data_IF_255484803820
#
_entry.id   IF_255484803820
#
_cell.length_a   1.000
_cell.length_b   1.000
_cell.length_c   1.000
_cell.angle_alpha   90.00
_cell.angle_beta   90.00
_cell.angle_gamma   90.00
#
_symmetry.space_group_name_H-M   'P 1'
#
loop_
_entity.id
_entity.type
_entity.pdbx_description
1 polymer ?
#
# COMPACT_ATOMS: atom_id res chain seq x y z
N UNK A 1 -74.29 -12.55 42.91
CA UNK A 1 -73.41 -11.10 43.18
C UNK A 1 -72.17 -10.56 43.83
N UNK A 2 -71.52 -11.92 45.13
CA UNK A 2 -70.28 -12.04 45.42
C UNK A 2 -69.47 -12.37 44.33
N UNK A 3 -69.30 -13.62 43.94
CA UNK A 3 -68.28 -14.36 42.60
C UNK A 3 -67.94 -13.31 41.26
N UNK A 4 -69.12 -12.18 41.08
CA UNK A 4 -68.39 -11.02 40.45
C UNK A 4 -67.40 -10.05 40.55
N UNK A 5 -67.73 -9.80 42.01
CA UNK A 5 -66.94 -8.51 42.72
C UNK A 5 -65.41 -8.94 42.99
N UNK A 6 -65.75 -10.58 43.54
CA UNK A 6 -63.58 -10.93 43.03
C UNK A 6 -62.77 -10.93 42.30
N UNK A 7 -63.61 -11.43 40.81
CA UNK A 7 -63.13 -10.94 39.39
C UNK A 7 -62.57 -9.65 39.39
N UNK A 8 -63.12 -8.98 40.20
CA UNK A 8 -63.38 -6.93 39.17
C UNK A 8 -61.78 -6.97 40.35
N UNK A 9 -61.79 -6.98 41.80
CA UNK A 9 -60.76 -6.78 42.45
C UNK A 9 -59.66 -7.59 42.77
N UNK A 10 -59.53 -8.67 41.42
CA UNK A 10 -58.27 -8.99 41.27
C UNK A 10 -57.96 -8.43 40.08
N UNK A 11 -58.73 -7.96 39.00
CA UNK A 11 -58.14 -7.42 37.72
C UNK A 11 -57.52 -5.74 38.06
N UNK A 12 -58.10 -5.43 39.21
CA UNK A 12 -57.47 -3.96 39.59
C UNK A 12 -56.31 -3.84 39.81
N UNK A 13 -56.34 -5.02 41.04
CA UNK A 13 -54.77 -5.04 41.76
C UNK A 13 -53.77 -5.53 40.55
N UNK A 14 -53.66 -6.17 39.11
CA UNK A 14 -53.02 -6.52 38.17
C UNK A 14 -53.02 -5.23 37.21
N UNK A 15 -54.24 -4.31 37.47
CA UNK A 15 -54.18 -3.27 35.98
C UNK A 15 -53.20 -2.15 36.71
N UNK A 16 -52.79 -2.27 38.21
CA UNK A 16 -51.63 -1.34 39.18
C UNK A 16 -50.81 -1.17 38.70
N UNK A 17 -50.43 -2.49 38.84
CA UNK A 17 -48.63 -3.56 38.97
C UNK A 17 -48.35 -3.56 37.95
N UNK A 18 -49.03 -3.12 36.48
CA UNK A 18 -48.65 -3.05 35.23
C UNK A 18 -47.83 -1.61 34.95
N UNK A 19 -48.75 -0.55 35.52
CA UNK A 19 -48.28 0.91 35.08
C UNK A 19 -46.82 1.64 35.31
N UNK A 20 -46.54 0.39 37.17
CA UNK A 20 -45.23 1.28 37.59
C UNK A 20 -43.82 0.99 36.76
N UNK A 21 -44.14 -0.26 35.71
CA UNK A 21 -43.13 -0.63 35.26
C UNK A 21 -42.34 -0.14 33.69
N UNK A 22 -43.33 1.25 33.74
CA UNK A 22 -43.00 2.07 32.15
C UNK A 22 -42.25 2.84 31.89
N UNK A 23 -41.78 3.40 32.88
CA UNK A 23 -41.70 4.60 33.33
C UNK A 23 -39.58 4.52 33.94
N UNK A 24 -39.02 3.72 34.12
CA UNK A 24 -37.80 3.69 33.90
C UNK A 24 -37.04 3.37 32.67
N UNK A 25 -36.46 4.60 32.09
CA UNK A 25 -35.79 4.96 31.28
C UNK A 25 -33.97 4.95 32.07
N UNK A 26 -33.66 4.03 32.70
CA UNK A 26 -32.69 4.09 33.39
C UNK A 26 -31.51 3.22 32.18
N UNK A 27 -30.45 4.26 31.42
CA UNK A 27 -30.09 3.67 30.30
C UNK A 27 -29.24 2.05 31.69
N UNK A 28 -29.33 0.43 31.22
CA UNK A 28 -28.51 -0.31 31.77
C UNK A 28 -26.97 -0.02 32.10
N UNK A 29 -26.96 0.01 33.59
CA UNK A 29 -26.25 -0.23 34.54
C UNK A 29 -24.75 -0.30 33.57
N UNK A 30 -24.84 -1.32 32.84
CA UNK A 30 -23.91 -2.09 32.10
C UNK A 30 -23.16 -1.09 30.62
N UNK A 31 -24.31 -0.50 29.61
CA UNK A 31 -23.84 0.18 28.84
C UNK A 31 -23.47 1.55 29.55
N UNK A 32 -23.64 2.44 30.44
CA UNK A 32 -23.24 3.24 31.19
C UNK A 32 -21.67 3.02 31.91
N UNK A 33 -21.85 1.96 32.35
CA UNK A 33 -20.18 1.24 32.74
C UNK A 33 -18.88 1.16 31.69
N UNK A 34 -20.00 0.74 30.50
CA UNK A 34 -18.83 0.44 29.16
C UNK A 34 -18.89 1.68 28.55
N UNK A 35 -19.67 2.66 28.07
CA UNK A 35 -19.10 3.89 28.18
C UNK A 35 -18.33 4.66 28.53
N UNK A 36 -18.55 4.64 30.41
CA UNK A 36 -17.29 5.43 30.98
C UNK A 36 -16.17 4.76 30.79
N UNK A 37 -15.76 3.24 30.73
CA UNK A 37 -14.79 2.99 30.72
C UNK A 37 -13.71 2.54 29.52
N UNK A 38 -14.89 2.94 27.80
CA UNK A 38 -14.11 3.74 26.63
C UNK A 38 -13.89 5.28 26.54
N UNK A 39 -14.73 5.72 27.44
CA UNK A 39 -14.31 7.28 27.80
C UNK A 39 -12.62 7.45 28.22
N UNK A 40 -12.72 6.53 29.31
CA UNK A 40 -11.70 6.82 29.72
C UNK A 40 -10.59 5.62 29.47
N UNK A 41 -10.46 5.42 28.00
CA UNK A 41 -9.05 4.59 27.03
C UNK A 41 -8.57 5.36 25.92
N UNK A 42 -7.34 6.07 26.73
CA UNK A 42 -6.32 6.73 25.53
C UNK A 42 -6.87 5.88 23.67
N UNK A 43 -6.25 4.73 23.80
CA UNK A 43 -6.24 3.75 23.05
C UNK A 43 -7.75 4.22 22.19
N UNK A 44 -8.84 4.50 22.14
CA UNK A 44 -9.89 5.06 21.92
C UNK A 44 -10.00 5.71 21.19
N UNK A 45 -9.82 7.38 21.99
CA UNK A 45 -9.64 8.43 21.31
C UNK A 45 -8.39 8.64 20.52
N UNK A 46 -7.25 7.67 20.42
CA UNK A 46 -5.84 7.41 19.21
C UNK A 46 -6.94 6.80 18.13
N UNK A 47 -7.66 6.13 18.31
CA UNK A 47 -8.04 5.20 16.83
C UNK A 47 -8.68 6.64 16.70
N UNK A 48 -10.23 6.78 16.61
CA UNK A 48 -10.22 8.00 16.12
C UNK A 48 -9.66 8.99 16.08
N UNK A 49 -9.25 9.59 16.43
CA UNK A 49 -7.99 10.50 16.11
C UNK A 49 -7.03 10.44 14.99
N UNK A 50 -7.04 9.02 14.22
CA UNK A 50 -5.85 8.46 13.81
C UNK A 50 -6.92 7.99 12.66
N UNK A 51 -7.87 7.87 12.40
CA UNK A 51 -9.25 8.38 11.42
C UNK A 51 -9.09 9.27 10.65
N UNK A 52 -9.30 10.55 11.81
CA UNK A 52 -9.66 11.85 11.00
C UNK A 52 -8.54 12.42 10.37
N UNK A 53 -7.57 12.23 10.70
CA UNK A 53 -5.85 12.53 10.65
C UNK A 53 -6.18 11.34 9.04
N UNK A 54 -6.44 10.30 8.85
CA UNK A 54 -6.32 9.61 7.22
C UNK A 54 -7.66 10.43 6.15
N UNK A 55 -8.60 10.80 7.19
CA UNK A 55 -9.86 11.22 6.60
C UNK A 55 -9.29 13.01 6.32
N UNK A 56 -8.29 13.80 6.35
CA UNK A 56 -7.68 15.09 6.52
C UNK A 56 -8.82 15.90 7.37
N UNK A 57 -9.10 15.39 8.04
CA UNK A 57 -9.92 16.05 9.26
C UNK A 57 -9.47 16.70 10.22
N UNK A 58 -8.26 17.42 9.88
CA UNK A 58 -7.47 17.78 11.07
C UNK A 58 -7.51 18.36 12.19
N UNK A 59 -8.63 19.13 12.62
CA UNK A 59 -9.25 19.82 13.72
C UNK A 59 -9.91 19.12 14.24
N UNK A 60 -10.65 17.70 13.81
CA UNK A 60 -11.63 16.74 14.80
C UNK A 60 -9.98 15.47 15.08
N UNK A 61 -9.03 15.37 14.61
CA UNK A 61 -7.84 14.38 14.62
C UNK A 61 -6.99 15.13 16.03
N UNK A 62 -6.83 16.68 15.87
CA UNK A 62 -6.30 17.05 17.13
C UNK A 62 -6.99 17.12 18.39
N UNK A 63 -8.44 17.34 18.16
CA UNK A 63 -9.40 16.83 19.08
C UNK A 63 -9.24 15.89 20.07
N UNK A 64 -9.23 14.83 18.85
CA UNK A 64 -9.41 12.91 19.70
C UNK A 64 -8.15 12.77 20.55
N UNK A 65 -7.36 13.41 19.36
CA UNK A 65 -5.53 12.79 19.69
C UNK A 65 -4.97 14.00 21.07
N UNK A 66 -5.24 15.07 21.45
CA UNK A 66 -5.26 15.57 22.59
C UNK A 66 -5.51 14.92 23.75
N UNK A 67 -7.31 14.34 23.35
CA UNK A 67 -8.01 13.38 24.75
C UNK A 67 -6.97 12.32 24.93
N UNK A 68 -6.66 11.85 23.50
CA UNK A 68 -5.78 10.56 24.18
C UNK A 68 -4.12 10.91 25.08
N UNK A 69 -3.61 11.74 24.28
CA UNK A 69 -2.40 12.74 25.34
C UNK A 69 -2.80 12.80 26.73
N UNK A 70 -3.90 13.65 26.82
CA UNK A 70 -4.79 13.74 28.22
C UNK A 70 -4.79 12.29 29.09
N UNK A 71 -5.00 11.72 28.56
CA UNK A 71 -5.07 9.92 29.66
C UNK A 71 -4.21 9.52 29.46
N UNK A 72 -2.94 9.41 28.14
CA UNK A 72 -1.35 9.16 28.35
C UNK A 72 -0.76 9.57 27.85
N UNK A 73 -0.01 10.72 28.34
CA UNK A 73 1.29 11.78 27.80
C UNK A 73 2.22 11.31 27.16
N UNK A 74 2.63 9.69 27.83
CA UNK A 74 4.17 9.57 27.48
C UNK A 74 3.33 7.94 26.47
N UNK A 75 2.82 7.71 25.98
CA UNK A 75 2.35 6.83 25.05
C UNK A 75 3.49 7.82 23.69
N UNK A 76 3.91 6.69 23.26
CA UNK A 76 4.89 7.32 22.12
C UNK A 76 4.41 7.55 20.63
N UNK A 77 2.89 6.92 20.23
CA UNK A 77 2.26 6.46 18.99
C UNK A 77 1.45 7.49 19.32
N UNK A 78 0.50 8.06 20.51
CA UNK A 78 -0.62 9.01 20.72
C UNK A 78 0.81 10.45 20.53
N UNK A 79 1.59 10.24 20.73
CA UNK A 79 2.64 11.57 21.01
C UNK A 79 3.44 11.88 19.27
N UNK A 80 3.49 10.99 18.45
CA UNK A 80 3.68 10.82 17.03
C UNK A 80 2.23 11.31 16.47
N UNK A 81 1.44 10.44 16.28
CA UNK A 81 -0.06 11.10 15.53
C UNK A 81 -0.16 12.54 15.72
N UNK A 82 -0.06 13.01 17.04
CA UNK A 82 -0.45 14.66 17.73
C UNK A 82 0.31 15.73 17.16
N UNK A 83 1.91 14.65 17.09
CA UNK A 83 2.97 15.79 16.06
C UNK A 83 2.41 15.60 14.96
N UNK A 84 2.08 14.72 14.01
CA UNK A 84 1.85 14.52 12.92
C UNK A 84 0.55 15.80 12.41
N UNK A 85 -0.80 15.48 12.90
CA UNK A 85 -1.54 16.34 13.17
C UNK A 85 -1.44 17.75 12.84
N UNK A 86 -0.34 18.14 14.54
CA UNK A 86 -0.50 19.65 14.34
C UNK A 86 0.79 19.89 13.31
N UNK A 87 1.77 19.60 12.57
CA UNK A 87 2.71 19.81 11.85
C UNK A 87 1.78 19.76 10.08
N UNK A 88 0.68 18.85 10.04
CA UNK A 88 -0.26 19.19 9.29
C UNK A 88 -1.20 20.24 9.19
N UNK A 89 -1.36 20.65 10.58
CA UNK A 89 -2.16 22.07 10.48
C UNK A 89 -1.12 23.32 10.79
N UNK A 90 -0.12 23.34 10.61
CA UNK A 90 1.32 24.34 10.34
C UNK A 90 1.42 24.80 11.75
N UNK A 91 0.89 23.99 12.69
CA UNK A 91 1.55 24.14 14.22
C UNK A 91 3.07 24.12 14.99
N UNK A 92 3.63 23.58 13.91
CA UNK A 92 5.25 23.20 13.24
C UNK A 92 5.83 23.03 14.77
N UNK A 93 5.60 24.16 15.94
CA UNK A 93 6.41 23.90 17.36
C UNK A 93 5.70 22.88 18.09
N UNK A 94 4.50 23.16 17.85
CA UNK A 94 3.86 22.03 18.56
C UNK A 94 4.36 20.69 18.17
N UNK A 95 4.38 20.50 17.57
CA UNK A 95 4.56 19.30 16.66
C UNK A 95 6.30 18.61 16.81
N UNK A 96 7.21 19.85 16.21
CA UNK A 96 8.45 19.35 17.27
C UNK A 96 8.87 19.31 18.45
N UNK A 97 8.19 19.83 19.82
CA UNK A 97 8.06 19.26 21.07
C UNK A 97 7.56 18.26 21.75
N UNK A 98 6.31 17.82 20.32
CA UNK A 98 5.95 16.05 20.74
C UNK A 98 6.94 15.11 20.11
N UNK A 99 7.00 15.69 18.95
CA UNK A 99 8.52 14.26 18.40
C UNK A 99 9.85 14.30 19.22
N UNK A 100 9.81 15.38 19.86
CA UNK A 100 11.55 15.91 20.76
C UNK A 100 10.48 14.85 22.20
N UNK A 101 9.90 15.04 22.63
CA UNK A 101 9.47 14.13 23.81
C UNK A 101 9.02 12.65 23.05
N UNK A 102 9.05 12.05 22.22
CA UNK A 102 8.81 10.78 21.81
C UNK A 102 9.86 10.22 21.20
N UNK A 103 11.07 11.50 21.00
CA UNK A 103 12.62 10.44 20.91
C UNK A 103 13.09 10.62 22.06
N UNK A 104 13.07 11.08 23.22
CA UNK A 104 13.43 10.85 24.30
C UNK A 104 12.83 9.76 25.51
N UNK A 105 11.32 9.50 25.12
CA UNK A 105 11.06 8.45 25.57
C UNK A 105 11.28 6.91 24.61
N UNK A 106 11.32 6.81 23.48
CA UNK A 106 11.92 5.75 22.67
C UNK A 106 12.78 5.87 22.09
N UNK A 107 14.05 5.91 22.28
CA UNK A 107 15.28 6.97 21.41
C UNK A 107 15.37 5.73 20.10
N UNK A 108 14.73 4.21 20.05
CA UNK A 108 15.72 3.38 19.06
C UNK A 108 13.74 3.40 17.84
N UNK A 109 12.98 4.59 18.10
CA UNK A 109 11.62 4.43 16.94
C UNK A 109 12.14 5.18 15.83
N UNK A 110 12.72 4.50 15.09
CA UNK A 110 12.90 5.18 13.89
C UNK A 110 12.24 6.14 12.87
N UNK A 111 10.61 5.81 13.42
CA UNK A 111 9.27 6.64 12.52
C UNK A 111 9.64 8.04 13.41
N UNK A 112 10.11 8.30 14.76
CA UNK A 112 9.81 9.62 14.98
C UNK A 112 10.69 10.83 14.65
N UNK A 113 12.32 10.00 14.56
CA UNK A 113 13.28 10.41 13.40
C UNK A 113 12.84 10.99 12.28
N UNK A 114 12.08 10.14 11.59
CA UNK A 114 11.70 10.39 10.08
C UNK A 114 10.36 11.23 10.11
N UNK A 115 9.77 11.49 11.18
CA UNK A 115 8.60 12.37 11.42
C UNK A 115 9.34 13.67 11.33
N UNK A 116 10.09 13.98 12.58
CA UNK A 116 10.70 15.29 12.43
C UNK A 116 11.50 15.74 11.62
N UNK A 117 12.64 14.73 11.15
CA UNK A 117 13.41 15.19 9.74
C UNK A 117 12.39 15.77 8.48
N UNK A 118 11.20 14.89 8.03
CA UNK A 118 9.92 15.66 7.36
C UNK A 118 9.78 17.23 7.63
N UNK A 119 9.58 17.38 9.18
CA UNK A 119 8.83 18.68 9.67
C UNK A 119 10.23 19.65 9.37
N UNK A 120 11.42 19.09 9.68
CA UNK A 120 12.51 20.23 9.41
C UNK A 120 12.78 20.40 7.90
N UNK A 121 12.72 19.10 7.37
CA UNK A 121 12.72 19.42 5.91
C UNK A 121 11.37 20.55 4.88
N UNK A 122 10.50 20.62 5.73
CA UNK A 122 8.99 21.55 5.34
C UNK A 122 9.37 23.08 5.74
N UNK A 123 10.51 22.87 7.03
CA UNK A 123 11.00 24.73 7.00
C UNK A 123 12.20 25.23 6.39
N UNK A 124 12.76 24.40 5.25
CA UNK A 124 14.08 24.47 4.61
C UNK A 124 15.16 24.29 5.40
N UNK A 125 15.44 23.54 6.79
CA UNK A 125 15.70 23.42 7.11
C UNK A 125 16.76 22.05 7.13
N UNK A 126 17.35 21.85 5.88
CA UNK A 126 17.63 20.76 5.27
C UNK A 126 18.97 19.98 5.93
N UNK A 127 19.95 20.70 6.39
CA UNK A 127 21.07 19.94 6.93
C UNK A 127 20.84 19.11 8.33
N UNK A 128 19.67 19.77 8.95
CA UNK A 128 19.28 19.44 10.19
C UNK A 128 18.05 17.75 10.05
N UNK A 129 17.32 18.51 9.23
CA UNK A 129 17.06 16.99 8.54
C UNK A 129 17.43 15.92 8.21
N UNK A 130 18.36 16.15 7.35
CA UNK A 130 19.36 14.96 6.76
C UNK A 130 19.71 14.26 8.06
N UNK A 131 20.13 14.96 9.20
CA UNK A 131 20.77 14.36 10.93
C UNK A 131 19.75 13.30 11.10
N UNK A 132 18.46 13.92 11.40
CA UNK A 132 17.55 13.09 12.33
C UNK A 132 16.98 11.77 10.92
N UNK A 133 17.16 11.86 9.71
CA UNK A 133 17.01 11.09 9.15
C UNK A 133 18.35 10.06 8.87
N UNK A 134 19.33 10.47 8.88
CA UNK A 134 20.28 9.58 8.84
C UNK A 134 19.99 8.84 10.30
N UNK A 135 19.60 9.47 11.52
CA UNK A 135 19.53 8.61 12.34
C UNK A 135 18.30 7.71 12.59
N UNK A 136 17.75 7.99 11.65
CA UNK A 136 16.01 7.10 11.24
C UNK A 136 16.75 5.97 10.74
N UNK A 137 18.05 6.02 9.60
CA UNK A 137 18.47 4.88 9.19
C UNK A 137 19.34 3.81 9.64
N UNK A 138 19.92 4.54 10.61
CA UNK A 138 21.36 3.73 11.51
C UNK A 138 20.64 2.66 12.03
N UNK A 139 19.01 3.06 12.18
CA UNK A 139 18.21 2.23 13.60
C UNK A 139 18.12 0.88 12.84
N UNK A 140 18.56 -0.46 12.72
CA UNK A 140 18.56 -1.58 12.26
C UNK A 140 17.22 -2.28 12.23
N UNK A 141 16.27 -1.90 13.24
CA UNK A 141 15.30 -2.60 13.70
C UNK A 141 13.86 -1.81 13.30
N UNK A 142 14.34 -0.75 12.20
CA UNK A 142 13.56 0.31 11.95
C UNK A 142 12.86 -0.59 10.40
N UNK A 143 11.67 -1.07 10.25
CA UNK A 143 11.27 -1.61 9.19
C UNK A 143 10.83 -0.71 8.04
N UNK A 144 10.44 0.68 8.24
CA UNK A 144 10.26 1.21 7.05
C UNK A 144 11.71 2.62 7.26
N UNK A 145 12.56 1.83 6.97
CA UNK A 145 14.03 2.78 6.45
C UNK A 145 14.06 3.28 5.24
N UNK A 146 13.05 2.77 4.03
CA UNK A 146 12.72 2.90 3.07
C UNK A 146 12.47 4.53 2.65
N UNK A 147 11.42 4.77 3.74
CA UNK A 147 10.77 5.79 4.23
C UNK A 147 12.03 7.05 4.55
N UNK A 148 12.68 6.86 5.04
CA UNK A 148 13.43 7.63 5.32
C UNK A 148 14.77 7.60 4.43
N UNK A 149 15.29 6.53 3.79
CA UNK A 149 16.08 7.00 2.68
C UNK A 149 15.50 7.77 1.62
N UNK A 150 14.01 7.52 1.22
CA UNK A 150 13.56 8.57 0.33
C UNK A 150 13.32 10.04 0.40
N UNK A 151 13.16 10.32 1.94
CA UNK A 151 13.22 11.78 2.03
C UNK A 151 14.59 12.02 2.10
N UNK A 152 15.71 11.39 2.52
CA UNK A 152 17.13 11.60 2.39
C UNK A 152 17.49 12.29 0.61
N UNK A 153 16.90 11.70 -0.41
CA UNK A 153 16.89 11.71 -1.46
C UNK A 153 16.31 13.13 -2.13
N UNK A 154 14.97 13.17 -1.81
CA UNK A 154 14.12 14.38 -1.92
C UNK A 154 15.08 15.30 -1.30
N UNK A 155 15.67 15.89 -0.03
CA UNK A 155 16.51 17.01 0.21
C UNK A 155 17.39 17.07 -0.63
N UNK A 156 18.49 15.82 -1.24
CA UNK A 156 19.38 16.15 -2.04
C UNK A 156 18.89 17.07 -3.41
N UNK A 157 17.46 15.72 -4.04
CA UNK A 157 17.13 17.06 -4.96
C UNK A 157 16.86 18.29 -4.62
N UNK A 158 16.50 19.01 -3.37
CA UNK A 158 16.40 20.19 -3.43
C UNK A 158 17.51 21.14 -3.14
N UNK A 159 18.47 20.34 -2.71
CA UNK A 159 19.78 20.85 -2.51
C UNK A 159 20.43 20.86 -3.91
N UNK A 160 20.20 20.35 -4.86
CA UNK A 160 20.68 20.09 -6.38
C UNK A 160 21.68 19.16 -6.70
N UNK A 161 21.98 18.59 -5.38
CA UNK A 161 23.11 17.41 -5.06
C UNK A 161 22.67 15.87 -5.69
N UNK A 162 22.57 15.98 -7.46
CA UNK A 162 21.40 15.12 -7.91
C UNK A 162 22.56 13.58 -7.88
N UNK A 163 23.47 13.70 -7.63
CA UNK A 163 24.32 12.43 -7.31
C UNK A 163 23.91 11.90 -5.89
N UNK A 164 23.86 12.52 -4.76
CA UNK A 164 23.30 11.95 -3.88
C UNK A 164 21.88 11.29 -3.90
N UNK A 165 21.13 12.50 -4.60
CA UNK A 165 19.48 12.29 -4.58
C UNK A 165 19.30 10.92 -5.72
N UNK A 166 20.08 9.99 -6.70
CA UNK A 166 20.25 9.18 -7.50
C UNK A 166 20.76 7.72 -6.72
N UNK A 167 21.62 8.25 -5.75
CA UNK A 167 22.32 7.09 -4.76
C UNK A 167 20.97 6.67 -4.03
N UNK A 168 20.30 7.46 -3.10
CA UNK A 168 19.41 7.61 -1.62
C UNK A 168 17.88 6.90 -2.17
N UNK A 169 17.60 7.36 -3.64
CA UNK A 169 16.52 7.06 -4.78
C UNK A 169 16.98 4.90 -5.16
N UNK A 170 18.37 4.28 -5.45
CA UNK A 170 18.61 3.43 -5.36
C UNK A 170 18.68 2.56 -4.19
N UNK A 171 19.04 3.18 -3.11
CA UNK A 171 18.65 2.51 -1.88
C UNK A 171 17.46 2.40 -1.05
N UNK A 172 16.82 3.08 -1.87
CA UNK A 172 15.25 3.02 -1.21
C UNK A 172 14.82 2.14 -1.80
N UNK A 173 14.79 1.58 -3.31
CA UNK A 173 14.34 0.65 -4.03
C UNK A 173 15.49 -0.85 -3.57
N UNK A 174 16.67 -0.90 -3.53
CA UNK A 174 16.79 -1.89 -2.96
C UNK A 174 16.47 -2.34 -1.04
N UNK A 175 15.99 -1.44 -0.46
CA UNK A 175 15.49 -1.56 0.82
C UNK A 175 13.93 -1.99 0.71
N UNK A 176 12.91 -1.66 -0.60
CA UNK A 176 11.60 -1.45 -0.84
C UNK A 176 11.72 -1.80 -2.24
N UNK A 177 11.94 -2.83 -3.03
CA UNK A 177 11.67 -3.02 -4.20
C UNK A 177 10.18 -2.54 -4.79
N UNK A 178 9.14 -2.46 -4.16
CA UNK A 178 7.64 -2.18 -4.37
C UNK A 178 7.64 -0.73 -4.03
N UNK A 179 8.56 0.18 -3.99
CA UNK A 179 8.39 1.67 -3.81
C UNK A 179 8.38 2.51 -4.98
N UNK A 180 7.09 2.38 -5.43
CA UNK A 180 6.67 3.01 -6.86
C UNK A 180 7.07 4.71 -7.12
N UNK A 181 7.16 5.15 -6.35
CA UNK A 181 7.28 6.40 -6.03
C UNK A 181 9.17 7.33 -6.54
N UNK A 182 9.76 6.15 -6.39
CA UNK A 182 11.10 6.22 -6.38
C UNK A 182 11.56 5.82 -8.03
N UNK A 183 10.54 4.81 -8.06
CA UNK A 183 11.04 4.60 -10.01
C UNK A 183 10.65 6.19 -10.70
N UNK A 184 9.47 6.10 -9.93
CA UNK A 184 8.53 7.38 -10.68
C UNK A 184 9.49 8.60 -10.97
N UNK A 185 10.64 8.96 -9.97
CA UNK A 185 10.80 10.06 -9.94
C UNK A 185 12.68 9.67 -10.18
N UNK A 186 13.02 8.94 -10.01
CA UNK A 186 14.42 8.09 -10.38
C UNK A 186 14.84 7.85 -11.94
N UNK A 187 13.20 7.25 -12.83
CA UNK A 187 13.10 7.44 -14.28
C UNK A 187 13.08 9.27 -15.05
N UNK A 188 12.08 9.59 -14.21
CA UNK A 188 12.16 11.16 -14.43
C UNK A 188 13.21 12.06 -14.93
N UNK A 189 14.29 11.56 -13.92
CA UNK A 189 15.32 12.10 -13.30
C UNK A 189 16.32 11.82 -14.34
N UNK A 190 16.11 10.37 -14.71
CA UNK A 190 17.21 10.02 -15.83
C UNK A 190 16.53 10.43 -17.30
N UNK A 191 15.73 10.29 -17.73
CA UNK A 191 14.89 10.92 -18.60
C UNK A 191 15.35 12.56 -18.76
N UNK A 192 15.60 13.59 -17.92
CA UNK A 192 15.77 14.94 -17.58
C UNK A 192 17.28 15.43 -18.06
N UNK A 193 18.48 13.98 -17.68
CA UNK A 193 19.28 13.99 -17.42
C UNK A 193 19.73 13.46 -19.10
N UNK A 194 18.90 13.06 -19.76
CA UNK A 194 19.07 12.30 -21.26
C UNK A 194 19.47 11.08 -21.12
N UNK A 195 19.65 10.33 -20.40
CA UNK A 195 19.83 8.51 -19.88
C UNK A 195 18.83 7.92 -19.93
N UNK A 196 18.36 7.67 -21.38
CA UNK A 196 17.31 7.00 -21.93
C UNK A 196 16.92 5.79 -21.21
N UNK A 197 18.23 5.14 -21.78
CA UNK A 197 18.46 3.65 -21.17
C UNK A 197 18.31 3.54 -19.90
N UNK A 198 19.09 3.94 -19.29
CA UNK A 198 18.74 4.20 -17.41
C UNK A 198 17.07 3.77 -17.31
N UNK A 199 16.35 4.95 -17.78
CA UNK A 199 15.11 5.15 -17.65
C UNK A 199 13.87 4.55 -18.40
N UNK A 200 14.88 3.68 -19.03
CA UNK A 200 13.54 2.63 -19.58
C UNK A 200 14.03 1.79 -18.94
N UNK A 201 15.23 1.22 -18.32
CA UNK A 201 15.28 -0.31 -17.57
C UNK A 201 14.81 -0.09 -15.98
N UNK A 202 14.61 1.39 -15.64
CA UNK A 202 14.09 2.02 -14.64
C UNK A 202 12.90 1.31 -14.39
N UNK A 203 12.03 2.18 -15.44
CA UNK A 203 10.04 1.54 -15.55
C UNK A 203 10.09 0.56 -15.36
N UNK A 204 10.81 -0.19 -16.51
CA UNK A 204 10.62 -1.67 -16.63
C UNK A 204 11.41 -2.61 -15.81
N UNK A 205 11.61 -2.20 -14.50
CA UNK A 205 12.16 -3.28 -13.50
C UNK A 205 11.21 -2.71 -12.99
N UNK A 206 10.32 -1.47 -12.53
CA UNK A 206 9.24 -1.14 -11.58
C UNK A 206 7.88 -1.69 -12.63
N UNK A 207 7.62 -2.34 -13.71
CA UNK A 207 6.14 -3.09 -14.32
C UNK A 207 6.91 -4.66 -14.16
N UNK A 208 8.30 -5.28 -14.28
CA UNK A 208 8.79 -6.71 -13.65
C UNK A 208 8.30 -6.75 -11.93
N UNK A 209 8.28 -5.67 -11.79
CA UNK A 209 7.75 -5.95 -9.76
C UNK A 209 6.68 -5.95 -9.70
N UNK A 210 5.39 -5.44 -10.80
CA UNK A 210 4.01 -5.89 -10.67
C UNK A 210 3.81 -4.14 -10.33
N UNK A 211 4.47 -3.43 -10.76
CA UNK A 211 4.00 -1.72 -10.50
C UNK A 211 3.53 -1.17 -11.49
N UNK A 212 2.31 -1.48 -11.69
CA UNK A 212 1.48 -1.07 -12.99
C UNK A 212 0.57 0.38 -12.91
N UNK A 213 1.49 1.54 -12.93
CA UNK A 213 0.85 2.72 -12.68
C UNK A 213 0.75 3.32 -14.23
N UNK A 214 -0.43 4.27 -14.50
CA UNK A 214 -0.24 5.33 -15.65
C UNK A 214 1.15 6.03 -15.50
N UNK A 215 1.97 6.72 -14.71
CA UNK A 215 2.99 7.04 -14.42
C UNK A 215 3.96 6.44 -15.05
N UNK A 216 4.33 5.42 -14.50
CA UNK A 216 5.76 4.24 -15.39
C UNK A 216 5.27 4.17 -16.59
N UNK A 217 4.23 3.83 -16.88
CA UNK A 217 4.12 3.57 -18.36
C UNK A 217 4.00 4.82 -19.06
N UNK A 218 3.79 6.07 -18.60
CA UNK A 218 3.76 7.09 -19.67
C UNK A 218 5.45 7.51 -19.37
N UNK A 219 6.05 7.00 -18.47
CA UNK A 219 7.60 7.11 -18.28
C UNK A 219 8.01 6.16 -19.16
N UNK A 220 7.68 4.63 -19.73
CA UNK A 220 8.16 4.10 -20.55
C UNK A 220 7.64 4.54 -21.97
N UNK A 221 6.89 5.19 -22.54
CA UNK A 221 6.32 6.02 -23.10
C UNK A 221 7.78 7.09 -23.93
N UNK A 222 7.76 7.58 -22.83
CA UNK A 222 8.50 8.48 -22.91
C UNK A 222 10.00 8.35 -23.46
N UNK A 223 11.00 7.07 -22.31
CA UNK A 223 11.64 6.12 -23.10
C UNK A 223 12.28 6.02 -24.04
N UNK A 224 10.78 5.31 -24.66
CA UNK A 224 10.99 4.72 -26.10
C UNK A 224 10.86 5.93 -27.11
N UNK A 225 10.00 6.91 -26.95
CA UNK A 225 10.11 7.64 -27.85
C UNK A 225 11.40 8.43 -27.99
N UNK A 226 12.21 9.05 -26.86
CA UNK A 226 13.48 9.44 -27.05
C UNK A 226 14.63 8.22 -27.48
N UNK A 227 14.40 7.14 -27.50
CA UNK A 227 15.07 6.09 -28.04
C UNK A 227 14.60 5.79 -29.73
N UNK A 228 13.79 6.63 -30.13
CA UNK A 228 13.20 6.16 -31.71
C UNK A 228 12.51 5.07 -31.90
N UNK A 229 12.25 4.64 -30.37
CA UNK A 229 11.42 3.16 -30.82
C UNK A 229 9.50 3.95 -30.97
N UNK A 230 9.11 4.77 -31.77
CA UNK A 230 7.48 5.15 -31.50
C UNK A 230 6.57 4.41 -31.98
N UNK A 231 6.80 3.14 -32.02
CA UNK A 231 5.43 2.12 -32.30
C UNK A 231 5.34 1.94 -30.52
N UNK A 232 6.49 1.00 -29.37
CA UNK A 232 6.56 0.84 -28.91
C UNK A 232 6.18 2.13 -27.49
N UNK A 233 6.28 3.43 -27.98
CA UNK A 233 5.93 4.67 -27.61
C UNK A 233 4.88 4.91 -27.00
N UNK A 234 4.13 5.40 -28.64
CA UNK A 234 2.73 5.01 -28.69
C UNK A 234 1.86 4.04 -28.13
N UNK A 235 2.03 2.70 -28.06
CA UNK A 235 1.64 1.30 -27.28
C UNK A 235 1.59 2.08 -26.16
N UNK A 236 2.66 2.32 -24.52
CA UNK A 236 2.94 2.33 -24.02
C UNK A 236 2.03 3.48 -23.42
N UNK A 237 1.92 4.80 -24.28
CA UNK A 237 1.05 5.95 -23.89
C UNK A 237 -0.22 5.44 -23.81
N UNK A 238 -0.46 4.58 -25.02
CA UNK A 238 -2.14 4.44 -25.03
C UNK A 238 -2.81 3.26 -23.36
N UNK A 239 -1.44 2.64 -23.20
CA UNK A 239 -1.46 1.69 -21.93
C UNK A 239 -1.90 3.02 -20.54
N UNK A 240 -0.99 3.86 -20.22
CA UNK A 240 -1.07 5.19 -19.38
C UNK A 240 -1.81 5.80 -19.32
N UNK A 241 -2.38 6.12 -20.85
CA UNK A 241 -3.76 6.89 -21.04
C UNK A 241 -5.42 5.95 -20.45
N UNK A 242 -5.22 4.64 -20.86
CA UNK A 242 -5.87 3.86 -20.64
C UNK A 242 -6.25 3.77 -19.23
N UNK A 243 -5.59 3.51 -18.01
CA UNK A 243 -4.91 3.59 -16.73
C UNK A 243 -4.95 4.96 -16.11
N UNK A 244 -5.23 5.87 -16.52
CA UNK A 244 -5.23 6.75 -15.63
C UNK A 244 -6.58 7.38 -15.54
N UNK A 245 -7.07 7.97 -14.21
CA UNK A 245 -8.00 8.28 -13.61
C UNK A 245 -7.92 10.36 -13.61
N UNK A 246 -6.73 10.48 -13.33
CA UNK A 246 -6.41 12.27 -13.19
C UNK A 246 -6.08 12.66 -14.73
N UNK A 247 -7.33 13.98 -14.46
CA UNK A 247 -7.17 14.63 -16.12
C UNK A 247 -6.03 15.28 -16.56
N UNK A 248 -5.29 15.81 -15.26
CA UNK A 248 -4.15 16.62 -15.53
C UNK A 248 -2.82 15.35 -16.69
N UNK A 249 -2.79 14.28 -15.78
CA UNK A 249 -2.11 13.19 -16.67
C UNK A 249 -2.52 12.81 -17.55
N UNK A 250 -4.00 12.99 -18.03
CA UNK A 250 -4.32 12.36 -19.37
C UNK A 250 -4.12 13.48 -20.80
N UNK A 251 -3.91 14.77 -19.99
CA UNK A 251 -3.78 16.02 -21.26
C UNK A 251 -2.32 15.74 -21.59
N UNK A 252 -1.92 15.75 -20.57
CA UNK A 252 -0.29 15.37 -20.97
C UNK A 252 0.45 14.32 -21.45
N UNK A 253 -0.18 13.04 -21.43
CA UNK A 253 -0.14 11.75 -22.21
C UNK A 253 -0.74 12.18 -23.55
N UNK A 254 -1.74 12.51 -23.20
CA UNK A 254 -2.35 12.76 -25.10
C UNK A 254 -1.73 13.78 -25.86
N UNK A 255 -1.31 15.03 -25.04
CA UNK A 255 -0.21 16.21 -25.89
C UNK A 255 1.38 15.12 -26.43
N UNK A 256 1.11 14.79 -25.36
CA UNK A 256 2.89 13.86 -26.12
C UNK A 256 2.07 12.54 -27.12
N UNK A 257 1.03 12.28 -27.05
CA UNK A 257 1.33 10.94 -27.50
C UNK A 257 0.94 11.56 -29.28
N UNK A 258 0.63 12.71 -29.69
CA UNK A 258 0.31 13.61 -30.76
C UNK A 258 1.99 13.98 -31.21
N UNK A 259 2.71 14.14 -30.42
CA UNK A 259 4.07 14.26 -30.71
C UNK A 259 5.02 13.02 -30.90
N UNK A 260 4.33 12.16 -30.38
CA UNK A 260 4.69 10.28 -31.50
C UNK A 260 4.08 10.17 -32.28
N UNK A 261 3.06 10.49 -32.83
CA UNK A 261 2.59 10.02 -34.01
C UNK A 261 2.77 10.96 -34.92
N UNK A 262 3.01 12.16 -35.21
CA UNK A 262 3.65 12.89 -35.86
C UNK A 262 5.77 11.89 -36.02
N UNK A 263 6.12 11.93 -35.37
CA UNK A 263 7.18 11.40 -35.65
C UNK A 263 7.16 9.68 -35.97
N UNK A 264 6.28 8.73 -35.84
CA UNK A 264 6.15 7.53 -36.67
C UNK A 264 5.53 8.04 -37.97
N UNK A 265 5.00 9.20 -38.26
CA UNK A 265 4.42 9.07 -39.44
C UNK A 265 5.58 9.48 -40.36
N UNK A 266 6.60 10.35 -39.66
CA UNK A 266 7.89 10.65 -40.33
C UNK A 266 8.56 9.56 -40.85
N UNK A 267 8.63 8.42 -40.24
CA UNK A 267 9.82 7.51 -39.91
C UNK A 267 8.89 6.35 -41.09
N UNK A 268 8.06 6.29 -41.15
CA UNK A 268 7.14 5.48 -42.02
C UNK A 268 7.60 5.98 -43.71
N UNK A 269 7.44 7.33 -43.55
CA UNK A 269 7.38 8.01 -44.98
C UNK A 269 9.07 8.05 -45.27
N UNK A 270 9.85 7.91 -44.51
CA UNK A 270 11.18 7.56 -44.76
C UNK A 270 12.02 6.38 -45.43
N UNK A 271 11.79 5.23 -44.22
CA UNK A 271 11.69 3.69 -44.12
C UNK A 271 11.07 3.48 -45.66
N UNK A 272 9.71 3.79 -46.30
CA UNK A 272 9.52 4.04 -47.88
C UNK A 272 10.35 4.55 -48.68
N UNK A 273 11.18 5.06 -47.94
CA UNK A 273 12.46 5.62 -49.20
C UNK A 273 13.79 4.84 -49.00
N UNK A 274 13.42 4.12 -48.22
CA UNK A 274 15.00 3.32 -47.26
C UNK A 274 14.46 1.91 -46.76
N UNK A 275 14.40 1.15 -48.07
CA UNK A 275 14.32 -0.30 -47.96
C UNK A 275 15.63 -0.85 -47.50
N UNK A 276 15.63 -1.54 -46.36
CA UNK A 276 16.57 -2.75 -46.36
C UNK A 276 17.66 -2.05 -45.35
N UNK A 277 17.82 -2.33 -44.17
CA UNK A 277 18.93 -2.58 -43.17
C UNK A 277 18.48 -3.62 -42.16
N UNK A 278 18.57 -4.95 -42.29
CA UNK A 278 18.07 -5.80 -41.28
C UNK A 278 19.31 -5.66 -40.54
N UNK A 279 19.22 -5.40 -38.81
CA UNK A 279 19.89 -5.17 -37.79
C UNK A 279 19.71 -5.42 -36.65
N UNK A 280 20.62 -6.92 -36.75
CA UNK A 280 20.41 -7.26 -35.33
C UNK A 280 21.37 -6.48 -34.69
N UNK A 281 20.62 -6.37 -33.51
CA UNK A 281 21.69 -4.90 -32.43
C UNK A 281 22.08 -6.24 -31.68
N UNK A 282 23.65 -6.19 -31.22
CA UNK A 282 24.51 -6.70 -30.61
C UNK A 282 24.29 -6.10 -28.92
N UNK A 283 23.93 -7.23 -28.52
CA UNK A 283 24.25 -7.21 -26.60
C UNK A 283 25.76 -6.90 -26.47
N UNK A 284 26.04 -6.24 -26.12
CA UNK A 284 27.16 -6.30 -25.22
C UNK A 284 26.95 -6.46 -24.24
N UNK A 285 28.14 -7.79 -24.11
CA UNK A 285 28.40 -8.73 -22.71
C UNK A 285 28.78 -7.30 -22.06
N UNK A 286 27.80 -7.54 -20.48
CA UNK A 286 28.54 -6.42 -19.23
C UNK A 286 29.87 -6.64 -19.08
N UNK A 287 30.87 -5.63 -19.24
CA UNK A 287 32.02 -5.37 -18.63
C UNK A 287 32.33 -5.88 -16.61
N UNK A 288 33.15 -7.23 -16.39
CA UNK A 288 32.91 -7.26 -15.14
C UNK A 288 33.36 -6.02 -14.01
N UNK A 289 33.14 -5.80 -12.84
CA UNK A 289 33.02 -4.88 -12.27
C UNK A 289 34.41 -4.85 -11.48
N UNK A 290 35.21 -3.88 -11.99
CA UNK A 290 36.52 -3.35 -11.89
C UNK A 290 36.10 -3.32 -9.63
N UNK A 291 36.94 -4.02 -8.87
CA UNK A 291 36.97 -4.26 -7.76
C UNK A 291 36.96 -3.32 -6.89
N UNK A 292 36.31 -3.22 -6.02
CA UNK A 292 35.77 -2.34 -4.70
C UNK A 292 37.12 -2.27 -4.13
N UNK A 293 37.46 -1.20 -3.42
CA UNK A 293 38.04 -1.09 -2.29
C UNK A 293 37.30 -1.64 -1.12
N UNK A 294 38.10 -2.44 -0.23
CA UNK A 294 37.28 -3.47 0.95
C UNK A 294 37.15 -2.38 2.31
N UNK A 295 35.58 -2.81 2.47
CA UNK A 295 35.31 -2.11 3.75
C UNK A 295 36.32 -2.35 4.63
N UNK A 296 36.71 -1.21 5.76
CA UNK A 296 37.46 -1.41 7.45
C UNK A 296 36.34 -2.27 7.83
N UNK A 297 36.45 -3.03 9.01
CA UNK A 297 36.26 -3.60 9.70
C UNK A 297 36.21 -2.88 11.21
N UNK A 298 34.66 -2.75 11.28
CA UNK A 298 34.42 -2.17 12.17
C UNK A 298 33.62 -3.61 12.98
N UNK A 299 34.39 -3.33 14.25
CA UNK A 299 33.97 -4.92 14.95
C UNK A 299 33.75 -4.19 16.39
N UNK A 300 32.84 -4.75 17.20
CA UNK A 300 32.22 -4.30 18.13
C UNK A 300 32.37 -5.92 19.15
N UNK A 301 32.42 -5.47 20.18
CA UNK A 301 31.95 -7.38 21.05
C UNK A 301 30.83 -7.96 20.96
N UNK A 302 31.13 -9.35 20.83
CA UNK A 302 29.28 -10.48 21.14
C UNK A 302 29.46 -10.20 22.57
N UNK A 303 28.82 -9.89 23.48
CA UNK A 303 27.83 -10.22 24.19
C UNK A 303 26.71 -11.15 24.26
N UNK A 304 26.75 -12.70 25.12
CA UNK A 304 25.62 -13.77 24.04
C UNK A 304 24.47 -13.31 24.38
N UNK A 305 23.00 -13.35 24.31
CA UNK A 305 21.82 -12.75 24.41
C UNK A 305 21.05 -13.98 25.01
N UNK A 306 20.51 -14.25 26.05
CA UNK A 306 19.47 -15.47 26.46
C UNK A 306 18.51 -15.39 25.63
N UNK A 307 18.12 -16.62 24.91
CA UNK A 307 17.25 -16.87 24.10
C UNK A 307 15.46 -16.64 25.07
N UNK A 308 14.55 -15.98 24.50
CA UNK A 308 13.24 -15.63 24.90
C UNK A 308 12.70 -15.74 24.23
N UNK A 309 11.94 -16.72 24.06
CA UNK A 309 10.88 -16.90 23.05
C UNK A 309 9.75 -16.74 23.49
N UNK A 310 8.70 -15.42 22.58
CA UNK A 310 7.68 -14.48 22.95
C UNK A 310 6.64 -15.71 21.96
N UNK A 311 5.65 -16.18 22.60
CA UNK A 311 4.07 -16.78 22.20
C UNK A 311 3.33 -15.22 21.08
N UNK A 312 3.38 -15.80 19.93
CA UNK A 312 1.89 -14.64 19.38
C UNK A 312 0.29 -15.25 19.73
N UNK A 313 -0.13 -14.39 20.35
CA UNK A 313 -1.78 -14.04 20.29
C UNK A 313 -1.98 -13.41 19.56
N UNK A 314 -2.52 -13.65 18.46
CA UNK A 314 -3.11 -13.14 17.50
C UNK A 314 -5.15 -13.27 17.91
N UNK A 315 -5.62 -11.93 18.27
CA UNK A 315 -7.36 -12.25 18.53
C UNK A 315 -7.98 -11.28 17.12
N UNK A 316 -8.62 -11.94 16.35
CA UNK A 316 -9.56 -11.17 15.42
C UNK A 316 -10.64 -11.11 15.69
N UNK A 317 -11.41 -9.87 15.97
CA UNK A 317 -12.61 -9.33 16.59
C UNK A 317 -13.35 -8.94 15.71
N UNK A 318 -14.57 -9.30 14.81
CA UNK A 318 -15.79 -8.82 13.68
C UNK A 318 -16.04 -7.96 14.45
N UNK A 319 -16.29 -6.46 13.49
CA UNK A 319 -17.23 -5.63 13.16
C UNK A 319 -17.82 -5.18 12.12
N UNK A 320 -17.72 -5.95 10.71
CA UNK A 320 -18.05 -6.05 9.42
C UNK A 320 -19.45 -5.38 9.10
N UNK A 321 -20.31 -5.64 10.25
CA UNK A 321 -21.78 -6.61 10.45
C UNK A 321 -22.88 -4.88 10.52
N UNK A 322 -22.21 -3.68 11.11
CA UNK A 322 -23.37 -2.80 11.31
C UNK A 322 -23.45 -1.77 10.42
N UNK A 323 -22.12 -1.65 8.81
CA UNK A 323 -22.67 -0.56 7.95
C UNK A 323 -23.74 -0.45 6.87
N UNK A 324 -24.80 -1.32 7.33
CA UNK A 324 -25.87 -1.40 6.11
C UNK A 324 -27.15 -0.49 6.98
N UNK A 325 -26.93 0.54 7.16
CA UNK A 325 -28.30 1.35 7.03
C UNK A 325 -27.46 2.80 7.16
N UNK A 326 -28.49 3.95 6.42
CA UNK A 326 -28.26 5.32 6.86
C UNK A 326 -27.14 6.09 5.78
N UNK A 327 -27.78 6.90 4.98
CA UNK A 327 -28.48 7.80 4.21
C UNK A 327 -28.34 7.97 2.74
N UNK A 328 -29.60 7.79 1.90
CA UNK A 328 -29.90 8.19 0.72
C UNK A 328 -29.90 10.06 0.93
N UNK A 329 -28.69 10.75 -0.25
CA UNK A 329 -29.38 11.54 -0.77
C UNK A 329 -29.23 11.48 -1.84
N UNK A 330 -29.89 12.02 -2.80
CA UNK A 330 -30.18 11.90 -4.23
C UNK A 330 -29.42 12.23 -5.44
N UNK A 331 -28.36 11.17 -6.36
CA UNK A 331 -28.55 12.04 -7.92
C UNK A 331 -28.85 10.62 -8.60
N UNK A 332 -29.58 10.41 -9.14
CA UNK A 332 -30.19 9.60 -10.51
C UNK A 332 -28.47 9.08 -10.92
N UNK A 333 -27.79 8.00 -10.59
CA UNK A 333 -26.57 7.27 -11.19
C UNK A 333 -26.96 6.52 -12.06
N UNK A 334 -27.17 6.60 -13.80
CA UNK A 334 -27.35 6.05 -14.67
C UNK A 334 -26.26 4.32 -14.39
N UNK A 335 -27.31 3.43 -14.34
CA UNK A 335 -26.94 1.96 -14.20
C UNK A 335 -25.76 1.51 -14.57
N UNK A 336 -24.32 1.69 -14.04
CA UNK A 336 -23.33 1.41 -14.66
C UNK A 336 -23.28 -0.43 -14.88
N UNK A 337 -23.44 -1.11 -16.33
CA UNK A 337 -23.72 -2.55 -15.92
C UNK A 337 -22.39 -3.17 -15.15
N UNK A 338 -23.04 -4.08 -14.19
CA UNK A 338 -22.30 -4.61 -13.04
C UNK A 338 -21.44 -5.54 -13.77
N UNK A 339 -20.17 -5.42 -13.88
CA UNK A 339 -19.13 -6.42 -14.24
C UNK A 339 -18.94 -7.63 -13.67
N UNK A 340 -19.93 -8.70 -13.49
CA UNK A 340 -19.54 -9.58 -12.97
C UNK A 340 -17.41 -10.22 -12.62
N UNK A 341 -17.42 -9.62 -11.72
CA UNK A 341 -15.62 -10.28 -11.41
C UNK A 341 -15.46 -12.01 -11.45
N UNK A 342 -15.09 -12.60 -11.64
CA UNK A 342 -14.75 -13.73 -11.61
C UNK A 342 -13.28 -14.08 -10.92
N UNK A 343 -13.08 -14.94 -10.01
CA UNK A 343 -11.41 -14.96 -9.13
C UNK A 343 -11.15 -16.17 -9.10
N UNK A 344 -10.26 -16.54 -9.60
CA UNK A 344 -9.44 -17.98 -8.96
C UNK A 344 -8.28 -18.02 -7.95
N UNK A 345 -8.05 -19.53 -7.80
CA UNK A 345 -6.60 -19.16 -7.22
C UNK A 345 -5.48 -19.78 -7.47
N UNK A 346 -4.54 -19.32 -7.97
CA UNK A 346 -3.88 -19.70 -8.60
C UNK A 346 -2.50 -20.75 -7.57
N UNK A 347 -2.09 -21.76 -7.85
CA UNK A 347 -1.52 -22.73 -7.09
C UNK A 347 0.05 -22.98 -7.42
N UNK A 348 -0.32 -22.92 -8.90
CA UNK A 348 1.51 -23.23 -9.46
C UNK A 348 1.34 -22.68 -10.66
N UNK A 349 2.91 -22.26 -11.27
CA UNK A 349 3.15 -21.92 -12.04
C UNK A 349 4.42 -22.22 -12.97
N UNK A 350 4.28 -23.08 -13.81
CA UNK A 350 5.61 -24.43 -14.11
C UNK A 350 5.84 -23.83 -15.84
N UNK A 351 7.04 -24.18 -16.41
CA UNK A 351 7.42 -23.54 -17.64
C UNK A 351 7.56 -25.23 -18.32
N UNK A 352 7.49 -26.47 -17.03
CA UNK A 352 6.50 -27.77 -18.11
C UNK A 352 4.82 -28.43 -17.69
N UNK A 353 4.77 -28.66 -19.04
CA UNK A 353 3.32 -29.21 -18.24
C UNK A 353 3.52 -30.26 -17.38
N UNK A 354 4.51 -31.45 -17.43
CA UNK A 354 4.82 -32.45 -16.07
C UNK A 354 4.99 -31.93 -14.96
N UNK A 355 5.63 -30.59 -14.61
CA UNK A 355 5.40 -30.70 -13.88
C UNK A 355 4.06 -29.73 -12.87
N UNK A 356 3.40 -29.28 -13.75
CA UNK A 356 1.88 -28.90 -13.88
C UNK A 356 1.14 -29.82 -13.57
N UNK A 357 0.90 -31.47 -14.08
CA UNK A 357 0.71 -32.29 -14.45
C UNK A 357 0.69 -32.65 -12.49
N UNK A 358 1.84 -33.12 -12.32
CA UNK A 358 2.31 -33.39 -10.84
C UNK A 358 1.29 -32.82 -9.39
N UNK A 359 1.39 -31.02 -9.75
CA UNK A 359 0.32 -30.79 -8.64
C UNK A 359 -0.97 -30.59 -9.18
N UNK A 360 -1.52 -30.80 -10.35
CA UNK A 360 -2.68 -31.50 -10.71
C UNK A 360 -3.29 -32.59 -9.78
N UNK A 361 -2.70 -33.13 -9.99
CA UNK A 361 -2.71 -34.77 -9.57
C UNK A 361 -2.71 -34.74 -8.27
N UNK A 362 -1.80 -34.49 -7.52
CA UNK A 362 -1.61 -34.15 -5.63
C UNK A 362 -2.83 -33.17 -5.43
N UNK A 363 -3.74 -32.55 -5.88
CA UNK A 363 -4.48 -31.64 -5.85
C UNK A 363 -6.01 -32.17 -6.11
N UNK A 364 -6.06 -32.68 -6.93
CA UNK A 364 -7.23 -34.51 -7.35
C UNK A 364 -7.33 -35.18 -6.31
N UNK A 365 -5.94 -35.33 -5.70
CA UNK A 365 -6.07 -36.30 -4.82
C UNK A 365 -6.70 -36.04 -3.42
N UNK A 366 -6.42 -34.18 -3.01
CA UNK A 366 -7.28 -33.79 -1.97
C UNK A 366 -8.01 -33.35 -1.85
N UNK A 367 -9.10 -33.89 -3.13
CA UNK A 367 -10.23 -33.61 -3.37
C UNK A 367 -11.10 -32.42 -3.54
N UNK A 368 -10.18 -31.62 -4.50
CA UNK A 368 -9.75 -30.50 -5.34
C UNK A 368 -10.42 -30.73 -6.45
N UNK A 369 -10.70 -29.45 -7.57
CA UNK A 369 -10.87 -29.86 -8.46
C UNK A 369 -10.38 -28.54 -9.33
N UNK A 370 -8.73 -28.69 -9.63
CA UNK A 370 -7.88 -27.70 -10.40
C UNK A 370 -8.21 -28.05 -11.88
N UNK A 371 -7.72 -26.83 -12.10
CA UNK A 371 -7.38 -26.71 -14.15
C UNK A 371 -6.22 -26.01 -14.42
N UNK A 372 -5.46 -26.84 -15.27
CA UNK A 372 -4.60 -26.22 -16.21
C UNK A 372 -4.80 -25.67 -17.25
N UNK A 373 -4.03 -24.30 -16.73
CA UNK A 373 -4.39 -23.09 -18.05
C UNK A 373 -3.04 -22.88 -18.83
N UNK A 374 -3.12 -22.97 -20.03
CA UNK A 374 -1.92 -22.58 -20.95
C UNK A 374 -1.63 -21.65 -21.25
N UNK A 375 -0.05 -20.58 -21.04
CA UNK A 375 -0.22 -19.22 -21.76
C UNK A 375 0.87 -19.10 -22.09
N UNK A 376 1.44 -18.37 -23.57
CA UNK A 376 2.44 -17.92 -24.05
C UNK A 376 2.89 -16.80 -23.83
N UNK A 377 3.95 -16.79 -23.44
CA UNK A 377 4.91 -16.06 -22.77
C UNK A 377 6.37 -15.29 -23.40
N UNK A 378 6.66 -13.90 -24.17
CA UNK A 378 8.02 -14.14 -24.98
C UNK A 378 8.07 -15.58 -26.07
N UNK A 379 7.12 -16.01 -26.79
CA UNK A 379 7.71 -17.31 -27.29
C UNK A 379 7.43 -18.82 -26.42
N UNK A 380 7.42 -18.74 -25.24
CA UNK A 380 7.84 -19.90 -24.29
C UNK A 380 6.42 -20.32 -23.69
N UNK A 381 5.94 -21.51 -23.13
CA UNK A 381 4.88 -22.00 -22.86
C UNK A 381 5.13 -22.13 -21.22
N UNK A 382 3.79 -21.51 -20.58
CA UNK A 382 3.57 -21.67 -19.14
C UNK A 382 2.24 -22.22 -19.08
N UNK A 383 2.36 -22.81 -17.98
CA UNK A 383 1.22 -23.51 -17.38
C UNK A 383 1.08 -23.29 -16.31
N UNK A 384 -0.43 -22.78 -15.58
CA UNK A 384 -0.97 -22.14 -14.79
C UNK A 384 -1.66 -23.17 -14.18
N UNK A 385 -1.30 -23.65 -13.05
CA UNK A 385 -2.72 -24.43 -11.95
C UNK A 385 -3.63 -23.63 -11.34
N UNK A 386 -4.78 -23.85 -11.46
CA UNK A 386 -5.55 -22.96 -10.86
C UNK A 386 -7.15 -23.62 -10.19
N UNK A 387 -7.71 -23.18 -9.33
CA UNK A 387 -8.72 -23.62 -8.40
C UNK A 387 -9.72 -22.74 -8.40
N UNK A 388 -11.31 -23.25 -8.98
CA UNK A 388 -12.71 -22.85 -9.15
C UNK A 388 -12.46 -20.87 -9.63
N UNK A 389 -13.95 -20.83 -9.63
CA UNK A 389 -13.70 -19.43 -10.09
C UNK A 389 -14.73 -19.01 -8.91
N UNK A 390 -14.75 -18.04 -7.94
CA UNK A 390 -15.04 -17.49 -6.61
C UNK A 390 -15.96 -15.80 -7.19
N UNK A 391 -17.28 -15.59 -6.23
CA UNK A 391 -17.61 -14.51 -6.65
C UNK A 391 -16.83 -13.07 -6.13
N UNK A 392 -16.15 -12.96 -5.18
CA UNK A 392 -15.06 -11.97 -4.49
C UNK A 392 -13.74 -12.53 -3.88
N UNK A 393 -12.48 -12.09 -3.97
CA UNK A 393 -11.56 -12.55 -3.59
C UNK A 393 -11.65 -12.98 -1.85
N UNK A 394 -12.59 -12.65 -1.28
CA UNK A 394 -12.91 -13.18 -0.06
C UNK A 394 -12.99 -14.74 0.35
N UNK A 395 -14.21 -14.25 -0.67
CA UNK A 395 -14.47 -16.07 -1.02
C UNK A 395 -13.49 -16.91 -1.37
N UNK A 396 -12.46 -16.29 -2.37
CA UNK A 396 -11.36 -17.28 -2.81
C UNK A 396 -10.21 -17.24 -1.75
N UNK A 397 -10.41 -16.57 -0.46
CA UNK A 397 -9.11 -16.95 0.35
C UNK A 397 -9.80 -17.41 1.24
N UNK A 398 -11.13 -17.41 1.38
CA UNK A 398 -11.72 -18.79 2.73
C UNK A 398 -11.85 -19.63 2.66
N UNK A 399 -11.94 -20.30 0.94
CA UNK A 399 -11.31 -21.38 0.24
C UNK A 399 -10.10 -21.66 0.40
N UNK A 400 -9.13 -21.02 0.27
CA UNK A 400 -7.94 -21.17 0.47
C UNK A 400 -7.78 -21.41 1.84
N UNK A 401 -7.90 -21.45 3.07
CA UNK A 401 -7.64 -20.93 4.39
C UNK A 401 -8.44 -22.17 5.20
N UNK A 402 -9.50 -22.25 4.54
CA UNK A 402 -10.50 -23.29 4.85
C UNK A 402 -10.51 -24.76 4.22
N UNK A 403 -9.54 -24.93 3.33
CA UNK A 403 -10.20 -25.61 2.44
C UNK A 403 -8.71 -26.41 2.11
N UNK A 404 -8.14 -25.54 1.35
CA UNK A 404 -6.53 -26.05 0.78
C UNK A 404 -5.63 -26.02 1.91
N UNK A 405 -5.42 -24.96 2.90
CA UNK A 405 -4.45 -25.12 3.91
C UNK A 405 -4.35 -26.07 4.94
N UNK A 406 -5.52 -26.37 5.50
CA UNK A 406 -5.34 -27.37 6.39
C UNK A 406 -5.20 -29.26 5.69
N UNK A 407 -5.79 -28.91 4.37
CA UNK A 407 -5.14 -30.16 3.68
C UNK A 407 -3.87 -29.98 3.35
N UNK A 408 -2.97 -29.44 3.44
CA UNK A 408 -1.52 -28.97 2.95
C UNK A 408 -1.05 -27.80 3.10
N UNK A 409 -0.06 -27.71 3.54
CA UNK A 409 0.57 -25.88 4.12
C UNK A 409 1.42 -25.85 2.90
N UNK A 410 1.63 -26.14 1.87
CA UNK A 410 2.09 -25.70 0.64
C UNK A 410 1.47 -24.94 0.12
N UNK A 411 -0.03 -24.49 0.23
CA UNK A 411 -0.68 -23.97 -0.55
C UNK A 411 -0.80 -22.58 0.39
N UNK A 412 -0.59 -22.24 1.42
CA UNK A 412 -0.23 -21.16 1.75
C UNK A 412 0.02 -19.68 1.15
N UNK A 413 1.08 -20.10 0.49
CA UNK A 413 1.61 -19.47 -0.44
C UNK A 413 0.81 -18.72 -1.97
N UNK A 414 -0.05 -19.72 -2.10
CA UNK A 414 -1.54 -19.49 -3.07
C UNK A 414 -1.66 -17.70 -3.43
N UNK A 415 -1.89 -17.58 -4.31
CA UNK A 415 -2.09 -16.44 -5.10
C UNK A 415 -3.59 -16.02 -5.72
N UNK A 416 -4.41 -15.05 -5.55
CA UNK A 416 -5.52 -14.65 -6.00
C UNK A 416 -5.81 -13.89 -7.06
N UNK A 417 -6.11 -14.29 -8.09
CA UNK A 417 -5.71 -13.89 -9.72
C UNK A 417 -7.64 -13.26 -9.66
N UNK A 418 -7.68 -12.31 -11.20
CA UNK A 418 -8.67 -12.11 -11.75
C UNK A 418 -9.28 -12.40 -13.11
N UNK A 419 -10.06 -12.64 -13.50
CA UNK A 419 -10.15 -12.75 -14.91
C UNK A 419 -11.56 -12.04 -15.50
N UNK A 420 -11.91 -11.64 -16.23
CA UNK A 420 -13.24 -10.90 -17.38
C UNK A 420 -13.32 -12.63 -17.96
N UNK A 421 -14.82 -12.81 -17.96
CA UNK A 421 -15.78 -13.64 -18.97
C UNK A 421 -16.52 -12.73 -19.27
#
# INVERSE_FOLDING_TARGET
MKKIFNIYLVLLIFSSFTIVNLFSCAPKTTEVKERQTTIKNPKYYYRLGLADLEGGNLSQAIYYLKKAYELDSNDVDILNALGIAYARAGEKEKAKKLFLKAIKLEPRRGETYTNLGVLLASEGKYDEALKYFQKAVSLDEYKNRDKAFFNIALVYKKKGNYNLFEEYLKKTLTFNPYFSQAYILLGEYYLKSKRYIDAYDTYLTALNMGIELPQIYFGLGKAHYYLKNYIKAEYYLKKALNLSKNIVLKQQIEEFLKKVRERKNFSNNEEGKTNIINEQFFIKKPEEPKTLPKPEKYTVPKKPLQEVKPKYRRYFTDETKKRKKIIRYGYKKKSVPKVKFKYYLQVGLFSSYGNALKLYTRLKALGVKPKIVKYKVDGKNYYKVIIGYFKSPSQARKFKYEVLVPKDKYFRRALIKYEKR
#
